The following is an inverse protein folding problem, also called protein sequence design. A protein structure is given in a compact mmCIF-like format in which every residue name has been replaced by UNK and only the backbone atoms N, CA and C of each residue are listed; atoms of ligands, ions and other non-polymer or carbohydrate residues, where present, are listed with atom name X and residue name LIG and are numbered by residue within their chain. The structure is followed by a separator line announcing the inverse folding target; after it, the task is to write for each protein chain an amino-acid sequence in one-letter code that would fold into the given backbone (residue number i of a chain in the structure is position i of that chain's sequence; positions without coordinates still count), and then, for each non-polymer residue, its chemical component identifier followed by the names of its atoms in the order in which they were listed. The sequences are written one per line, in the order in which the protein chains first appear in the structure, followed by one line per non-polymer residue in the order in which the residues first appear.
data_IF_338145767626
#
_entry.id   IF_338145767626
#
_cell.length_a   1.000
_cell.length_b   1.000
_cell.length_c   1.000
_cell.angle_alpha   90.00
_cell.angle_beta   90.00
_cell.angle_gamma   90.00
#
_symmetry.space_group_name_H-M   'P 1'
#
loop_
_entity.id
_entity.type
_entity.pdbx_description
1 polymer ?
#
# COMPACT_ATOMS: atom_id res chain seq x y z
N UNK A 1 -0.44 -22.97 8.41
CA UNK A 1 -1.41 -22.30 8.34
C UNK A 1 -1.03 -20.93 8.53
N UNK A 2 -1.68 -19.59 7.06
CA UNK A 2 -1.09 -18.74 6.90
C UNK A 2 -1.48 -17.14 8.04
N UNK A 3 -0.07 -16.55 8.12
CA UNK A 3 -0.69 -15.48 9.11
C UNK A 3 -0.19 -14.55 8.28
N UNK A 4 -1.82 -12.99 8.52
CA UNK A 4 -1.50 -12.07 7.91
C UNK A 4 -1.22 -10.65 8.17
N UNK A 5 -0.19 -9.41 7.95
CA UNK A 5 0.11 -8.72 8.55
C UNK A 5 -0.43 -7.36 7.16
N UNK A 6 -0.58 -6.41 7.69
CA UNK A 6 -0.89 -4.82 6.77
C UNK A 6 0.14 -3.99 7.36
N UNK A 7 0.84 -3.05 6.39
CA UNK A 7 1.41 -1.68 6.47
C UNK A 7 1.09 -0.64 5.79
N UNK A 8 0.29 0.08 6.62
CA UNK A 8 -0.06 1.35 5.85
C UNK A 8 1.11 1.83 5.10
N UNK A 9 0.77 2.44 4.06
CA UNK A 9 1.33 3.37 3.26
C UNK A 9 0.48 4.50 2.80
N UNK A 10 0.92 5.95 3.15
CA UNK A 10 0.04 7.23 2.05
C UNK A 10 0.78 7.29 0.47
N UNK A 11 -0.52 7.36 -0.04
CA UNK A 11 -0.65 8.15 -1.54
C UNK A 11 -0.15 9.41 -1.47
N UNK A 12 0.77 10.14 -1.78
CA UNK A 12 0.88 11.73 -2.05
C UNK A 12 -0.07 11.77 -2.73
N UNK A 13 -0.93 13.20 -2.57
CA UNK A 13 -2.32 13.30 -3.19
C UNK A 13 -2.41 14.78 -4.03
N UNK A 14 -1.67 14.91 -4.89
CA UNK A 14 -1.43 16.35 -5.35
C UNK A 14 -2.88 17.18 -5.47
N UNK A 15 -2.72 18.21 -5.16
CA UNK A 15 -3.96 19.49 -5.97
C UNK A 15 -4.70 18.56 -6.57
N UNK A 16 -5.93 17.34 -6.39
CA UNK A 16 -7.11 16.87 -6.78
C UNK A 16 -7.84 17.55 -7.80
N UNK A 17 -7.76 18.60 -8.02
CA UNK A 17 -8.92 19.37 -8.58
C UNK A 17 -9.02 19.77 -9.96
N UNK A 18 -7.65 19.56 -10.65
CA UNK A 18 -7.29 19.69 -12.42
C UNK A 18 -7.01 18.42 -12.53
N UNK A 19 -7.32 17.95 -13.83
CA UNK A 19 -7.02 16.87 -14.42
C UNK A 19 -5.80 16.26 -14.92
N UNK A 20 -4.70 17.48 -14.39
CA UNK A 20 -3.24 17.19 -14.75
C UNK A 20 -2.66 17.00 -13.18
N UNK A 21 -3.72 16.88 -12.37
CA UNK A 21 -2.84 16.53 -11.15
C UNK A 21 -2.19 15.32 -11.20
N UNK A 22 -0.90 15.21 -10.86
CA UNK A 22 -0.47 13.67 -10.05
C UNK A 22 -0.54 12.91 -8.64
N UNK A 23 -1.08 11.96 -8.45
CA UNK A 23 -0.63 11.27 -7.26
C UNK A 23 0.30 10.33 -7.76
N UNK A 24 1.08 10.09 -5.98
CA UNK A 24 2.25 9.31 -6.28
C UNK A 24 2.22 8.15 -5.17
N UNK A 25 2.28 6.96 -5.19
CA UNK A 25 2.78 6.72 -4.06
C UNK A 25 3.99 6.09 -3.71
N UNK A 26 4.45 6.71 -2.64
CA UNK A 26 5.80 6.21 -2.86
C UNK A 26 6.65 5.46 -1.42
N UNK A 27 7.53 4.57 -1.05
CA UNK A 27 7.50 3.73 -0.25
C UNK A 27 7.48 2.73 -0.46
N UNK A 28 6.33 2.44 -1.10
CA UNK A 28 5.73 0.94 -1.25
C UNK A 28 6.86 -0.41 -2.12
N UNK A 29 7.85 -0.12 -2.54
CA UNK A 29 8.81 -0.64 -2.92
C UNK A 29 9.76 -0.89 -1.67
N UNK A 30 10.01 0.31 -1.22
CA UNK A 30 11.06 -0.20 0.01
C UNK A 30 10.35 -1.05 1.09
N UNK A 31 9.36 -0.77 1.59
CA UNK A 31 8.28 -1.93 2.11
C UNK A 31 8.19 -2.71 2.18
N UNK A 32 7.95 -3.20 0.88
CA UNK A 32 7.98 -4.51 -0.09
C UNK A 32 9.32 -5.38 0.04
N UNK A 33 10.35 -4.81 -0.35
CA UNK A 33 11.48 -5.08 0.11
C UNK A 33 12.31 -5.32 1.01
N UNK A 34 12.15 -4.94 2.45
CA UNK A 34 12.13 -4.98 3.75
C UNK A 34 11.26 -6.01 4.15
N UNK A 35 10.38 -6.29 3.59
CA UNK A 35 9.26 -7.39 4.26
C UNK A 35 9.39 -8.45 3.84
N UNK A 36 10.04 -8.45 2.68
CA UNK A 36 10.50 -9.60 2.06
C UNK A 36 11.76 -10.58 2.94
N UNK A 37 13.16 -9.52 3.04
CA UNK A 37 14.00 -9.85 3.91
C UNK A 37 13.62 -10.79 5.06
N UNK A 38 12.76 -9.98 5.40
CA UNK A 38 11.60 -10.95 7.10
C UNK A 38 11.52 -12.31 6.52
N UNK A 39 11.12 -12.49 5.19
CA UNK A 39 10.52 -13.66 5.09
C UNK A 39 8.62 -13.36 4.90
N UNK A 40 8.57 -12.36 4.72
CA UNK A 40 7.38 -12.07 4.16
C UNK A 40 6.73 -11.47 2.84
N UNK A 41 5.88 -12.93 2.57
CA UNK A 41 5.42 -12.19 0.91
C UNK A 41 4.46 -11.76 0.79
N UNK A 42 4.53 -10.47 -0.11
CA UNK A 42 3.56 -9.17 -0.68
C UNK A 42 2.43 -10.07 -1.58
N UNK A 43 1.60 -10.27 -0.84
CA UNK A 43 0.31 -10.35 -1.97
C UNK A 43 -0.74 -10.08 -2.36
N UNK A 44 -0.61 -8.40 -2.18
CA UNK A 44 -1.84 -7.38 -2.67
C UNK A 44 -1.79 -6.19 -1.73
N UNK A 45 -2.47 -5.00 -2.15
CA UNK A 45 -2.74 -4.11 -1.61
C UNK A 45 -4.44 -3.65 -1.34
N UNK A 46 -4.74 -3.19 -0.32
CA UNK A 46 -6.28 -2.79 -0.39
C UNK A 46 -6.10 -1.44 0.36
N UNK A 47 -7.01 -0.55 -0.56
CA UNK A 47 -7.08 1.32 -0.32
C UNK A 47 -8.01 1.29 0.49
N UNK A 48 -7.61 1.94 2.05
CA UNK A 48 -8.27 2.17 3.08
C UNK A 48 -9.01 3.43 3.15
N UNK A 49 -8.70 4.91 2.55
CA UNK A 49 -8.78 6.04 2.28
C UNK A 49 -9.25 6.08 0.83
N UNK A 50 -10.20 6.37 0.96
CA UNK A 50 -10.49 7.20 -0.73
C UNK A 50 -11.60 8.19 -0.20
N UNK A 51 -10.76 9.18 -1.29
CA UNK A 51 -11.42 10.86 -1.66
C UNK A 51 -12.32 11.17 -2.72
N UNK A 52 -13.30 11.66 -2.66
CA UNK A 52 -13.95 11.71 -3.78
C UNK A 52 -13.66 11.59 -5.02
N UNK A 53 -13.83 11.22 -6.34
CA UNK A 53 -13.58 10.43 -7.75
C UNK A 53 -12.91 9.61 -7.76
N UNK A 54 -12.69 8.67 -6.43
CA UNK A 54 -12.23 7.28 -6.46
C UNK A 54 -10.73 7.59 -6.00
N UNK A 55 -9.88 8.63 -5.70
CA UNK A 55 -8.72 8.88 -5.28
C UNK A 55 -8.03 8.07 -4.27
N UNK A 56 -7.54 7.34 -4.60
CA UNK A 56 -7.08 6.32 -3.07
C UNK A 56 -5.80 7.44 -2.24
N UNK A 57 -6.09 7.91 -1.04
CA UNK A 57 -4.86 8.93 -0.33
C UNK A 57 -4.25 7.93 0.85
N UNK A 58 -5.04 6.57 1.09
CA UNK A 58 -4.21 5.55 1.67
C UNK A 58 -4.29 4.09 1.38
N UNK A 59 -3.61 3.45 1.81
CA UNK A 59 -3.58 1.53 1.39
C UNK A 59 -2.98 0.68 2.18
N UNK A 60 -3.44 -0.16 2.49
CA UNK A 60 -2.27 -1.33 3.11
C UNK A 60 -2.02 -1.81 2.22
N UNK A 61 -0.48 -2.43 2.29
CA UNK A 61 0.50 -3.64 2.39
C UNK A 61 -0.19 -4.53 2.77
N UNK A 62 -1.27 -6.03 1.93
CA UNK A 62 -1.23 -7.13 2.64
C UNK A 62 0.00 -8.41 2.28
N UNK A 63 0.67 -8.33 3.47
CA UNK A 63 1.94 -9.75 3.73
C UNK A 63 1.58 -11.34 4.05
N UNK A 64 1.72 -12.35 3.57
CA UNK A 64 1.55 -12.89 4.40
C UNK A 64 2.65 -14.16 4.63
N UNK A 65 2.66 -15.22 5.76
CA UNK A 65 4.02 -15.62 6.07
C UNK A 65 3.32 -17.02 6.68
N UNK A 66 3.83 -18.21 6.18
CA UNK A 66 3.49 -19.25 6.43
C UNK A 66 3.86 -19.44 8.19
N UNK A 67 2.93 -20.12 9.11
CA UNK A 67 3.26 -20.58 10.27
C UNK A 67 3.28 -21.90 10.68
N UNK A 68 4.68 -22.15 11.19
CA UNK A 68 5.68 -23.50 11.18
C UNK A 68 4.33 -24.71 11.74
#
# INVERSE_FOLDING_TARGET
MYTYEYERIHVYTGRVQWASSKTETKGHRETINRRAKDGWRYVGTIPVTQLGGGVVSEMDLVFEKELP
#
